data_IF_495923526464
#
_entry.id   IF_495923526464
#
_cell.length_a   1.000
_cell.length_b   1.000
_cell.length_c   1.000
_cell.angle_alpha   90.00
_cell.angle_beta   90.00
_cell.angle_gamma   90.00
#
_symmetry.space_group_name_H-M   'P 1'
#
loop_
_entity.id
_entity.type
_entity.pdbx_description
1 polymer ?
#
# COMPACT_ATOMS: atom_id res chain seq x y z
N UNK A 1 16.96 3.29 -4.20
CA UNK A 1 17.40 4.61 -2.95
C UNK A 1 18.71 5.25 -3.38
N UNK A 2 18.78 6.16 -4.27
CA UNK A 2 20.09 7.62 -5.13
C UNK A 2 19.35 8.39 -3.14
N UNK A 3 20.14 9.24 -3.59
CA UNK A 3 19.81 10.64 -2.29
C UNK A 3 18.93 11.16 -3.28
N UNK A 4 18.92 11.37 -4.40
CA UNK A 4 17.25 11.81 -5.58
C UNK A 4 16.66 11.15 -5.31
N UNK A 5 16.03 10.11 -5.00
CA UNK A 5 14.78 9.26 -4.63
C UNK A 5 14.29 9.38 -3.60
N UNK A 6 15.34 9.55 -2.60
CA UNK A 6 15.30 10.12 -0.66
C UNK A 6 14.65 11.88 -0.74
N UNK A 7 14.94 12.70 -1.38
CA UNK A 7 14.31 13.84 -1.72
C UNK A 7 12.91 13.78 -2.45
N UNK A 8 12.53 12.80 -2.93
CA UNK A 8 11.09 13.01 -3.57
C UNK A 8 10.38 12.18 -2.53
N UNK A 9 11.08 11.41 -1.53
CA UNK A 9 10.03 10.61 -0.38
C UNK A 9 9.59 12.01 0.63
N UNK A 10 10.39 12.95 0.88
CA UNK A 10 10.32 13.16 1.93
C UNK A 10 9.99 15.18 1.99
N UNK A 11 8.87 15.32 2.40
CA UNK A 11 8.70 17.44 2.08
C UNK A 11 9.53 17.78 3.56
N UNK A 12 11.59 17.66 3.73
CA UNK A 12 11.71 18.21 4.47
C UNK A 12 13.08 19.12 4.10
N UNK A 13 13.81 19.61 4.68
CA UNK A 13 14.85 20.07 4.52
C UNK A 13 16.02 19.75 3.93
N UNK A 14 16.95 20.05 2.60
CA UNK A 14 17.86 18.89 2.17
C UNK A 14 19.06 18.77 2.60
N UNK A 15 19.34 19.16 3.72
CA UNK A 15 20.18 19.19 4.82
C UNK A 15 19.77 18.17 5.97
N UNK A 16 18.64 18.20 6.20
CA UNK A 16 17.99 17.03 7.04
C UNK A 16 17.84 15.43 6.58
N UNK A 17 17.40 15.75 5.17
CA UNK A 17 17.05 14.32 4.62
C UNK A 17 18.43 13.93 3.97
N UNK A 18 19.70 14.59 4.03
CA UNK A 18 21.78 14.19 3.51
C UNK A 18 21.78 13.85 4.80
N UNK A 19 21.41 14.55 6.12
CA UNK A 19 21.98 13.44 6.97
C UNK A 19 21.19 12.18 7.34
N UNK A 20 19.91 11.90 7.27
CA UNK A 20 19.29 10.60 7.75
C UNK A 20 19.71 9.90 6.13
N UNK A 21 19.85 10.30 4.97
CA UNK A 21 20.29 9.36 3.88
C UNK A 21 21.76 8.71 4.09
N UNK A 22 22.71 9.77 4.82
CA UNK A 22 23.77 9.09 4.96
C UNK A 22 23.53 8.24 6.24
N UNK A 23 23.25 8.53 7.07
CA UNK A 23 23.18 7.69 8.17
C UNK A 23 22.78 6.17 7.97
N UNK A 24 21.72 6.20 7.01
CA UNK A 24 20.65 4.97 6.28
C UNK A 24 21.72 4.06 5.65
N UNK A 25 22.36 4.79 4.71
CA UNK A 25 23.28 4.14 3.70
C UNK A 25 24.26 3.45 4.48
N UNK A 26 25.23 3.96 5.87
CA UNK A 26 25.82 3.17 6.65
C UNK A 26 25.37 2.45 7.43
N UNK A 27 23.92 2.39 7.61
CA UNK A 27 23.70 0.98 8.55
C UNK A 27 22.98 0.23 7.41
N UNK A 28 22.80 0.12 6.47
CA UNK A 28 22.43 -0.62 5.29
C UNK A 28 23.85 -1.17 5.06
N UNK A 29 24.79 -0.73 4.82
CA UNK A 29 26.23 -1.48 4.68
C UNK A 29 26.92 -2.08 5.49
N UNK A 30 25.88 -1.96 7.04
CA UNK A 30 26.42 -2.78 7.94
C UNK A 30 25.52 -3.40 8.50
N UNK A 31 24.27 -3.72 7.08
CA UNK A 31 23.46 -5.26 7.71
C UNK A 31 23.55 -6.13 7.01
N UNK A 32 23.87 -7.57 7.75
CA UNK A 32 24.86 -8.47 6.82
C UNK A 32 23.41 -8.99 5.99
N UNK A 33 22.32 -8.82 6.49
CA UNK A 33 20.79 -9.11 6.16
C UNK A 33 20.25 -8.73 5.05
N UNK A 34 19.04 -9.08 4.31
CA UNK A 34 18.89 -8.39 3.63
C UNK A 34 18.07 -7.34 3.73
N UNK A 35 17.52 -7.02 5.00
CA UNK A 35 16.81 -5.69 5.64
C UNK A 35 17.35 -5.08 6.44
N UNK A 36 17.33 -4.03 7.00
CA UNK A 36 17.44 -3.22 8.18
C UNK A 36 16.39 -3.87 9.47
N UNK A 37 14.99 -4.22 8.93
CA UNK A 37 14.13 -4.17 9.90
C UNK A 37 13.97 -5.79 9.87
N UNK A 38 14.20 -6.61 10.67
CA UNK A 38 14.03 -8.31 10.87
C UNK A 38 12.89 -8.41 10.14
N UNK A 39 13.27 -9.51 8.90
CA UNK A 39 11.95 -10.12 8.10
C UNK A 39 12.11 -11.85 8.83
N UNK A 40 10.62 -12.31 8.70
CA UNK A 40 10.38 -13.41 8.57
C UNK A 40 10.95 -14.25 7.46
N UNK A 41 11.93 -15.05 7.95
CA UNK A 41 12.44 -15.83 6.48
C UNK A 41 11.12 -16.86 6.20
N UNK A 42 11.22 -16.94 4.56
CA UNK A 42 10.01 -17.68 3.85
C UNK A 42 10.70 -18.37 3.09
N UNK A 43 9.63 -19.06 2.70
CA UNK A 43 10.47 -20.54 1.64
C UNK A 43 10.74 -19.96 0.45
N UNK A 44 12.10 -20.48 0.09
CA UNK A 44 12.85 -20.18 -1.43
C UNK A 44 12.00 -20.94 -2.57
N UNK A 45 11.29 -19.96 -3.72
CA UNK A 45 10.88 -20.50 -5.20
C UNK A 45 10.93 -21.73 -6.19
N UNK A 46 12.79 -21.79 -5.56
CA UNK A 46 13.60 -22.66 -6.52
C UNK A 46 13.51 -24.29 -6.23
N UNK A 47 12.46 -24.73 -5.54
CA UNK A 47 11.83 -26.03 -5.51
C UNK A 47 13.14 -27.01 -4.44
N UNK A 48 13.83 -25.91 -3.67
CA UNK A 48 14.96 -26.99 -2.95
C UNK A 48 14.22 -27.03 -1.64
N UNK A 49 14.69 -28.28 -0.65
CA UNK A 49 13.96 -28.69 0.35
C UNK A 49 14.70 -27.79 1.33
N UNK A 50 13.43 -26.69 2.11
CA UNK A 50 12.75 -26.08 3.27
C UNK A 50 13.08 -27.11 4.19
N UNK A 51 14.34 -27.29 4.48
CA UNK A 51 14.05 -27.77 6.19
C UNK A 51 14.79 -26.79 7.37
N UNK A 52 14.67 -25.72 6.92
CA UNK A 52 15.01 -24.21 8.12
C UNK A 52 13.92 -24.37 8.84
N UNK A 53 14.52 -24.32 9.88
CA UNK A 53 13.55 -24.27 11.42
C UNK A 53 13.22 -23.00 11.23
N UNK A 54 13.95 -21.95 10.77
CA UNK A 54 13.30 -20.22 10.84
C UNK A 54 12.82 -19.98 9.55
N UNK A 55 12.28 -20.67 8.92
CA UNK A 55 11.17 -20.89 7.38
C UNK A 55 9.59 -21.05 7.96
N UNK A 56 8.80 -19.93 7.98
CA UNK A 56 7.69 -20.11 8.55
C UNK A 56 7.15 -19.23 7.32
N UNK A 57 5.52 -19.49 7.57
CA UNK A 57 4.48 -19.08 6.38
C UNK A 57 4.44 -19.56 4.87
N UNK A 58 4.86 -21.06 5.17
CA UNK A 58 4.35 -21.53 3.74
C UNK A 58 3.21 -21.34 2.96
N UNK A 59 3.25 -21.36 1.84
CA UNK A 59 2.61 -21.21 0.86
C UNK A 59 2.02 -22.49 0.24
N UNK A 60 1.54 -23.43 1.18
CA UNK A 60 0.99 -24.76 0.95
C UNK A 60 -0.81 -24.34 0.10
N UNK A 61 -0.41 -23.73 -1.60
CA UNK A 61 -1.45 -23.41 -2.24
C UNK A 61 -2.00 -24.84 -2.47
N UNK A 62 -2.95 -25.31 -1.89
CA UNK A 62 -4.27 -25.82 -2.74
C UNK A 62 -4.07 -25.46 -4.08
N UNK A 63 -3.47 -26.08 -5.33
CA UNK A 63 -3.44 -26.04 -6.82
C UNK A 63 -4.73 -25.32 -6.82
N UNK A 64 -4.81 -23.97 -7.62
CA UNK A 64 -6.30 -23.06 -7.54
C UNK A 64 -6.74 -23.94 -8.81
N UNK A 65 -7.61 -24.66 -8.43
CA UNK A 65 -8.96 -25.73 -8.90
C UNK A 65 -9.17 -25.14 -9.90
N UNK A 66 -8.52 -25.33 -11.57
CA UNK A 66 -8.89 -24.59 -12.62
C UNK A 66 -9.89 -25.87 -13.12
N UNK A 67 -11.40 -25.58 -13.57
CA UNK A 67 -12.53 -26.02 -14.07
C UNK A 67 -11.52 -26.66 -15.49
N UNK A 68 -11.43 -28.64 -15.78
CA UNK A 68 -11.06 -29.06 -16.55
C UNK A 68 -11.52 -28.85 -17.98
N UNK A 69 -12.88 -28.13 -18.44
CA UNK A 69 -13.78 -27.86 -19.25
C UNK A 69 -13.70 -26.40 -19.55
N UNK A 70 -12.99 -26.39 -20.42
CA UNK A 70 -13.62 -24.39 -20.94
C UNK A 70 -15.06 -24.13 -20.77
N UNK A 71 -15.45 -23.97 -20.15
CA UNK A 71 -16.66 -23.30 -20.69
C UNK A 71 -17.14 -21.63 -19.67
N UNK A 72 -17.57 -20.72 -20.89
CA UNK A 72 -17.51 -19.38 -20.64
C UNK A 72 -19.02 -19.37 -19.98
N UNK A 73 -18.77 -18.94 -18.68
CA UNK A 73 -19.65 -18.73 -17.80
C UNK A 73 -20.13 -17.23 -17.70
N UNK A 74 -21.52 -16.67 -18.57
CA UNK A 74 -22.00 -15.58 -18.83
C UNK A 74 -22.70 -15.09 -17.65
N UNK A 75 -23.16 -16.25 -16.74
CA UNK A 75 -23.97 -15.70 -15.35
C UNK A 75 -22.87 -15.10 -14.51
N UNK A 76 -21.55 -15.74 -14.44
CA UNK A 76 -20.69 -15.28 -13.52
C UNK A 76 -19.76 -14.10 -14.04
N UNK A 77 -19.90 -13.76 -15.63
CA UNK A 77 -19.11 -12.39 -16.48
C UNK A 77 -20.43 -11.17 -15.91
N UNK A 78 -21.86 -11.49 -15.72
CA UNK A 78 -23.16 -10.29 -15.79
C UNK A 78 -22.65 -10.21 -14.07
N UNK A 79 -22.37 -10.87 -13.32
CA UNK A 79 -22.00 -10.60 -12.11
C UNK A 79 -21.08 -9.33 -11.43
N UNK A 80 -20.12 -10.19 -12.22
CA UNK A 80 -18.79 -9.15 -12.44
C UNK A 80 -18.74 -7.58 -12.81
N UNK A 81 -19.41 -7.71 -14.12
CA UNK A 81 -19.57 -6.15 -14.93
C UNK A 81 -20.65 -5.57 -13.50
N UNK A 82 -21.60 -6.24 -12.83
CA UNK A 82 -22.91 -5.68 -11.92
C UNK A 82 -22.05 -5.18 -10.67
N UNK A 83 -21.19 -5.93 -10.36
CA UNK A 83 -20.23 -5.65 -9.09
C UNK A 83 -19.41 -3.94 -9.12
N UNK A 84 -18.96 -4.39 -10.28
CA UNK A 84 -17.84 -3.15 -10.81
C UNK A 84 -18.65 -1.70 -10.98
N UNK A 85 -20.42 -1.57 -11.72
CA UNK A 85 -21.46 -0.85 -11.54
C UNK A 85 -21.60 -0.17 -10.53
N UNK A 86 -21.78 -1.32 -9.26
CA UNK A 86 -21.95 -1.26 -7.80
C UNK A 86 -21.03 -0.67 -7.46
N UNK A 87 -19.98 -0.98 -7.36
CA UNK A 87 -18.18 -0.11 -6.70
C UNK A 87 -17.97 1.15 -7.41
N UNK A 88 -18.68 1.57 -8.93
CA UNK A 88 -18.78 2.68 -9.33
C UNK A 88 -19.52 4.10 -8.96
N UNK A 89 -20.88 3.90 -8.79
CA UNK A 89 -21.53 4.10 -7.78
C UNK A 89 -21.34 4.70 -6.42
N UNK A 90 -20.32 3.81 -5.37
CA UNK A 90 -20.30 3.81 -4.38
C UNK A 90 -19.29 5.13 -4.00
N UNK A 91 -18.33 4.60 -5.16
CA UNK A 91 -16.82 5.60 -4.97
C UNK A 91 -17.70 6.94 -5.80
N UNK A 92 -18.87 7.28 -6.32
CA UNK A 92 -19.57 8.44 -6.95
C UNK A 92 -20.19 8.85 -5.34
N UNK A 93 -20.49 8.00 -4.79
CA UNK A 93 -21.15 8.48 -3.27
C UNK A 93 -19.87 8.96 -2.07
N UNK A 94 -18.99 7.78 -1.83
CA UNK A 94 -17.67 8.52 -1.30
C UNK A 94 -17.22 9.85 -1.72
N UNK A 95 -16.99 9.84 -2.96
CA UNK A 95 -16.56 11.56 -3.31
C UNK A 95 -17.61 12.55 -3.33
N UNK A 96 -18.69 12.31 -3.06
CA UNK A 96 -19.67 13.31 -2.95
C UNK A 96 -19.77 13.96 -0.92
N UNK A 97 -19.50 12.64 -0.54
CA UNK A 97 -19.71 12.62 0.98
C UNK A 97 -18.15 13.43 0.97
N UNK A 98 -17.21 13.13 1.03
CA UNK A 98 -15.87 13.63 0.95
C UNK A 98 -15.50 15.46 0.87
N UNK A 99 -16.85 15.71 -0.37
CA UNK A 99 -16.67 16.96 -0.63
C UNK A 99 -17.58 17.89 0.31
N UNK A 100 -18.54 17.31 0.66
CA UNK A 100 -19.79 17.66 1.50
C UNK A 100 -19.02 18.43 3.08
N UNK A 101 -17.97 17.22 3.45
CA UNK A 101 -17.09 17.45 4.60
C UNK A 101 -16.46 18.40 4.80
N UNK A 102 -15.45 18.23 3.38
CA UNK A 102 -14.75 19.29 3.06
C UNK A 102 -15.18 20.75 3.02
N UNK A 103 -16.18 20.99 2.52
CA UNK A 103 -17.06 22.34 2.23
C UNK A 103 -17.45 22.54 4.35
N UNK A 104 -18.01 22.04 4.77
CA UNK A 104 -18.16 21.95 5.89
C UNK A 104 -17.15 22.70 6.55
N UNK A 105 -15.84 21.68 6.79
CA UNK A 105 -15.08 22.25 7.43
C UNK A 105 -14.25 23.20 6.70
N UNK A 106 -14.50 24.26 6.21
CA UNK A 106 -14.11 24.96 5.41
C UNK A 106 -14.90 26.42 5.94
N UNK A 107 -16.51 25.98 6.00
CA UNK A 107 -17.34 27.18 6.77
C UNK A 107 -16.90 26.97 8.08
N UNK A 108 -16.25 25.86 8.87
CA UNK A 108 -16.26 26.32 10.36
C UNK A 108 -14.90 27.17 10.16
N UNK A 109 -13.86 26.84 9.70
CA UNK A 109 -12.94 27.90 9.63
C UNK A 109 -12.86 29.12 9.45
N UNK A 110 -13.85 29.63 8.46
CA UNK A 110 -13.67 30.72 8.23
C UNK A 110 -15.16 31.49 9.01
N UNK A 111 -16.23 30.70 9.64
CA UNK A 111 -16.58 31.43 11.15
C UNK A 111 -16.01 31.47 12.59
N UNK A 112 -15.21 30.59 12.45
CA UNK A 112 -13.91 30.96 13.55
C UNK A 112 -13.59 32.02 13.33
N UNK A 113 -12.83 32.39 12.24
CA UNK A 113 -11.72 33.64 12.03
C UNK A 113 -12.63 35.26 11.58
N UNK A 114 -14.08 34.98 11.61
CA UNK A 114 -14.59 35.88 10.99
C UNK A 114 -15.09 36.62 12.83
N UNK A 115 -15.35 35.22 13.25
CA UNK A 115 -15.59 35.75 15.37
C UNK A 115 -14.15 36.26 15.66
N UNK A 116 -13.02 35.77 15.18
CA UNK A 116 -11.93 36.11 16.10
C UNK A 116 -11.30 37.26 15.37
N UNK A 117 -11.94 38.26 14.51
CA UNK A 117 -12.14 39.58 14.74
C UNK A 117 -13.05 40.42 14.74
N UNK A 118 -13.62 39.65 15.14
CA UNK A 118 -14.87 41.06 15.92
C UNK A 118 -14.69 41.57 16.88
#
# INVERSE_FOLDING_TARGET
VTLQEAKLLLNEDDYLIKAVYDYWVRKRKNCRGPSLIPQIKQEKRDGSTNNDPYVAFRRRTEKMQTRKNRKNDEASYEKMLKLRREFSRAITILEMIKRREKTKRELLHLTLEVVEKR
#
